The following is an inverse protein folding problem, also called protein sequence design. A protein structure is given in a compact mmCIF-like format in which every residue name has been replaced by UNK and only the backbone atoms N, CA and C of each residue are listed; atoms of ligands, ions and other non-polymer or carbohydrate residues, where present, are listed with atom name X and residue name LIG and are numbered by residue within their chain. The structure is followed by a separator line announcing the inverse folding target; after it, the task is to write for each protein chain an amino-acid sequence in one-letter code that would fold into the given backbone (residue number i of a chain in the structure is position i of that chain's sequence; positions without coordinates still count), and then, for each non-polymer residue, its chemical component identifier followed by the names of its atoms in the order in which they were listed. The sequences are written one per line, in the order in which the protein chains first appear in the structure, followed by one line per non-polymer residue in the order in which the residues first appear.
data_IF_702250174981
#
_entry.id   IF_702250174981
#
_cell.length_a   1.000
_cell.length_b   1.000
_cell.length_c   1.000
_cell.angle_alpha   90.00
_cell.angle_beta   90.00
_cell.angle_gamma   90.00
#
_symmetry.space_group_name_H-M   'P 1'
#
loop_
_entity.id
_entity.type
_entity.pdbx_description
1 polymer ?
#
# COMPACT_ATOMS: atom_id res chain seq x y z
N UNK A 1 13.09 17.23 22.67
CA UNK A 1 13.22 17.39 21.33
C UNK A 1 13.52 15.72 20.36
N UNK A 2 14.11 15.00 20.84
CA UNK A 2 14.48 13.64 19.99
C UNK A 2 13.95 13.14 19.85
N UNK A 3 12.76 13.21 21.05
CA UNK A 3 11.34 12.02 20.95
C UNK A 3 10.56 12.65 20.37
N UNK A 4 9.96 14.15 19.74
CA UNK A 4 8.96 14.38 18.83
C UNK A 4 9.96 14.30 17.49
N UNK A 5 10.28 14.36 17.10
CA UNK A 5 11.33 13.89 15.84
C UNK A 5 11.32 12.36 15.44
N UNK A 6 11.62 11.40 16.63
CA UNK A 6 11.02 9.70 16.59
C UNK A 6 9.19 9.74 16.53
N UNK A 7 8.61 10.36 17.22
CA UNK A 7 7.09 10.29 17.02
C UNK A 7 6.30 10.89 15.30
N UNK A 8 7.17 12.11 15.20
CA UNK A 8 7.02 12.24 13.35
C UNK A 8 7.26 11.49 12.59
N UNK A 9 8.31 10.72 12.53
CA UNK A 9 9.32 9.62 11.42
C UNK A 9 8.21 8.72 11.81
N UNK A 10 8.08 8.18 13.02
CA UNK A 10 6.70 7.16 12.96
C UNK A 10 5.49 6.82 12.38
N UNK A 11 5.37 8.56 12.41
CA UNK A 11 4.20 8.65 11.64
C UNK A 11 3.89 8.98 9.95
N UNK A 12 5.44 9.24 9.82
CA UNK A 12 5.24 9.26 8.61
C UNK A 12 5.98 8.38 7.85
N UNK A 13 6.83 7.28 8.44
CA UNK A 13 7.52 5.68 8.16
C UNK A 13 6.52 4.47 8.18
N UNK A 14 5.52 4.59 9.27
CA UNK A 14 5.22 3.10 9.87
C UNK A 14 3.65 3.35 9.91
N UNK A 15 3.19 4.54 10.11
CA UNK A 15 1.82 4.50 9.32
C UNK A 15 0.94 4.41 8.45
N UNK A 16 1.72 4.81 7.57
CA UNK A 16 0.79 4.51 6.24
C UNK A 16 1.22 3.09 5.92
N UNK A 17 2.11 2.67 6.23
CA UNK A 17 2.47 0.97 5.85
C UNK A 17 1.55 0.11 6.77
N UNK A 18 1.04 0.49 8.15
CA UNK A 18 0.16 0.22 8.40
C UNK A 18 -1.24 -0.03 7.98
N UNK A 19 -1.53 1.81 7.36
CA UNK A 19 -2.91 1.60 7.02
C UNK A 19 -3.06 0.97 5.85
N UNK A 20 -2.07 0.84 5.07
CA UNK A 20 -1.90 0.16 3.36
C UNK A 20 -2.49 -1.50 3.83
N UNK A 21 -1.50 -1.87 5.26
CA UNK A 21 -1.92 -3.49 5.43
C UNK A 21 -3.74 -3.74 5.82
N UNK A 22 -4.15 -2.99 6.57
CA UNK A 22 -5.13 -2.81 7.21
C UNK A 22 -6.26 -2.56 5.74
N UNK A 23 -6.05 -1.88 4.95
CA UNK A 23 -6.64 -1.84 3.73
C UNK A 23 -6.40 -2.96 2.70
N UNK A 24 -5.62 -3.54 2.88
CA UNK A 24 -4.88 -4.89 1.79
C UNK A 24 -6.06 -6.21 2.88
N UNK A 25 -6.00 -6.42 3.92
CA UNK A 25 -6.97 -7.17 4.29
C UNK A 25 -8.43 -7.09 3.90
N UNK A 26 -8.76 -6.11 4.25
CA UNK A 26 -10.26 -5.55 3.95
C UNK A 26 -10.40 -6.13 2.26
N UNK A 27 -9.48 -5.36 1.21
CA UNK A 27 -9.77 -5.74 0.03
C UNK A 27 -9.72 -7.49 -0.24
N UNK A 28 -8.70 -8.33 0.52
CA UNK A 28 -8.93 -9.32 0.62
C UNK A 28 -9.95 -10.22 1.03
N UNK A 29 -10.53 -9.39 1.79
CA UNK A 29 -11.42 -10.27 2.48
C UNK A 29 -13.07 -10.07 1.30
N UNK A 30 -12.90 -9.17 0.78
CA UNK A 30 -13.94 -8.56 -0.15
C UNK A 30 -13.82 -9.57 -1.58
N UNK A 31 -12.57 -10.09 -2.10
CA UNK A 31 -12.01 -10.76 -3.12
C UNK A 31 -12.61 -12.33 -2.56
N UNK A 32 -12.47 -12.73 -1.52
CA UNK A 32 -12.50 -13.81 -1.19
C UNK A 32 -14.18 -14.15 -1.13
N UNK A 33 -14.77 -13.10 -0.59
CA UNK A 33 -16.26 -13.23 -0.50
C UNK A 33 -16.56 -12.91 -2.06
N UNK A 34 -16.43 -12.29 -2.66
CA UNK A 34 -16.79 -12.20 -4.16
C UNK A 34 -16.38 -13.65 -4.95
N UNK A 35 -15.96 -14.59 -4.42
CA UNK A 35 -15.18 -15.79 -5.24
C UNK A 35 -14.13 -15.53 -6.21
N UNK A 36 -13.75 -14.05 -6.33
CA UNK A 36 -12.78 -13.68 -7.52
C UNK A 36 -11.26 -14.28 -7.18
N UNK A 37 -10.85 -14.00 -6.09
CA UNK A 37 -9.29 -14.26 -5.65
C UNK A 37 -9.49 -14.79 -4.32
N UNK A 38 -8.83 -16.20 -4.05
CA UNK A 38 -8.92 -16.97 -2.64
C UNK A 38 -7.58 -16.67 -1.87
N UNK A 39 -6.29 -16.30 -2.68
CA UNK A 39 -5.74 -16.49 -2.41
C UNK A 39 -4.79 -15.16 -2.26
N UNK A 40 -5.76 -13.97 -2.46
CA UNK A 40 -4.63 -12.39 -1.78
C UNK A 40 -4.03 -12.64 -0.48
N UNK A 41 -2.78 -11.76 -1.11
CA UNK A 41 -1.83 -11.68 -0.08
C UNK A 41 -1.37 -10.30 0.12
N UNK A 42 -0.55 -9.62 1.04
CA UNK A 42 -0.20 -8.43 1.02
C UNK A 42 1.00 -8.63 0.12
N UNK A 43 1.53 -9.36 -0.63
CA UNK A 43 2.52 -8.77 -1.64
C UNK A 43 2.05 -8.57 -3.40
N UNK A 44 0.61 -9.08 -3.70
CA UNK A 44 -0.36 -8.79 -4.59
C UNK A 44 -1.00 -7.48 -4.55
N UNK A 45 -1.09 -7.05 -3.16
CA UNK A 45 -1.49 -5.80 -2.68
C UNK A 45 -0.21 -4.41 -3.16
N UNK A 46 1.05 -4.80 -2.85
CA UNK A 46 2.05 -3.81 -2.91
C UNK A 46 2.56 -4.02 -4.45
N UNK A 47 1.99 -5.11 -5.10
CA UNK A 47 2.52 -5.28 -6.40
C UNK A 47 1.58 -4.44 -7.20
N UNK A 48 0.21 -4.40 -6.91
CA UNK A 48 -0.95 -3.30 -7.28
C UNK A 48 -0.88 -2.33 -7.22
N UNK A 49 -0.18 -1.24 -5.94
CA UNK A 49 0.48 -0.26 -5.39
C UNK A 49 1.39 0.67 -6.22
N UNK A 50 2.96 -0.77 -6.64
CA UNK A 50 3.69 -0.13 -7.80
C UNK A 50 3.48 0.30 -8.83
N UNK A 51 2.37 -0.76 -9.50
CA UNK A 51 2.02 -0.71 -10.94
C UNK A 51 0.66 0.56 -10.82
N UNK A 52 0.19 1.42 -9.59
CA UNK A 52 -0.37 2.42 -9.87
C UNK A 52 0.42 3.88 -9.85
N UNK A 53 1.60 3.37 -8.96
CA UNK A 53 2.42 4.61 -9.00
C UNK A 53 3.56 4.28 -9.90
N UNK A 54 4.29 3.20 -11.29
CA UNK A 54 4.57 3.05 -12.40
C UNK A 54 3.45 4.09 -13.20
N UNK A 55 2.50 3.49 -13.12
CA UNK A 55 1.49 4.25 -14.34
C UNK A 55 1.11 5.72 -14.27
N UNK A 56 1.48 5.98 -12.69
CA UNK A 56 1.01 7.73 -12.48
C UNK A 56 2.78 8.53 -13.30
N UNK A 57 3.75 8.02 -12.78
CA UNK A 57 5.35 7.75 -13.11
C UNK A 57 5.07 8.53 -14.95
N UNK A 58 4.51 7.29 -15.31
CA UNK A 58 4.44 7.16 -16.79
C UNK A 58 3.99 8.67 -17.20
N UNK A 59 2.28 8.82 -16.48
CA UNK A 59 1.47 9.94 -17.17
C UNK A 59 2.14 11.38 -17.29
N UNK A 60 3.12 11.59 -15.84
CA UNK A 60 3.92 12.24 -15.52
C UNK A 60 4.95 12.95 -16.47
N UNK A 61 5.33 11.93 -17.51
CA UNK A 61 6.48 12.28 -18.44
C UNK A 61 7.82 11.55 -18.28
N UNK A 62 7.65 10.57 -17.08
CA UNK A 62 8.99 10.24 -16.05
C UNK A 62 9.13 8.91 -17.27
N UNK A 63 9.81 8.93 -18.61
CA UNK A 63 10.24 7.57 -19.70
C UNK A 63 11.22 7.77 -19.34
N UNK A 64 11.64 6.74 -19.12
CA UNK A 64 13.00 5.72 -18.72
C UNK A 64 14.05 5.77 -20.20
#
# INVERSE_FOLDING_TARGET
MFALIYKIWWMIAVLPFLIFLEINDKVADFLKRKNIYSRWDWYHGLLVVLIILLVILWLKGYHW
#
